data_IF_113397417297
#
_entry.id   IF_113397417297
#
_cell.length_a   1.000
_cell.length_b   1.000
_cell.length_c   1.000
_cell.angle_alpha   90.00
_cell.angle_beta   90.00
_cell.angle_gamma   90.00
#
_symmetry.space_group_name_H-M   'P 1'
#
loop_
_entity.id
_entity.type
_entity.pdbx_description
1 polymer ?
#
# COMPACT_ATOMS: atom_id res chain seq x y z
N UNK A 1 -0.75 12.57 -11.40
CA UNK A 1 -0.43 11.05 -11.06
C UNK A 1 0.87 10.75 -10.83
N UNK A 2 1.91 10.20 -10.08
CA UNK A 2 3.02 9.92 -9.99
C UNK A 2 3.20 8.36 -10.33
N UNK A 3 4.08 8.31 -11.11
CA UNK A 3 4.26 6.63 -11.60
C UNK A 3 4.56 5.51 -10.66
N UNK A 4 5.74 6.48 -9.65
CA UNK A 4 6.16 6.16 -8.39
C UNK A 4 5.53 5.64 -6.92
N UNK A 5 4.26 6.37 -7.01
CA UNK A 5 3.47 6.56 -5.88
C UNK A 5 2.62 5.11 -6.41
N UNK A 6 2.73 3.82 -5.29
CA UNK A 6 1.69 2.66 -6.08
C UNK A 6 0.65 2.03 -4.87
N UNK A 7 0.95 2.96 -3.64
CA UNK A 7 -0.27 3.00 -2.02
C UNK A 7 0.00 3.99 -1.71
N UNK A 8 -0.83 3.96 -0.36
CA UNK A 8 -0.85 4.95 0.65
C UNK A 8 -1.01 3.97 2.18
N UNK A 9 -0.54 4.31 2.90
CA UNK A 9 -0.81 3.69 4.72
C UNK A 9 -1.41 5.59 5.04
N UNK A 10 -1.89 5.01 6.26
CA UNK A 10 -2.70 5.68 7.10
C UNK A 10 -3.63 5.15 8.18
N UNK A 11 -3.45 5.96 9.12
CA UNK A 11 -4.46 5.85 10.61
C UNK A 11 -5.65 6.79 10.52
N UNK A 12 -6.08 7.26 9.39
CA UNK A 12 -7.31 7.80 9.13
C UNK A 12 -8.13 7.25 7.68
N UNK A 13 -9.15 7.30 7.72
CA UNK A 13 -9.52 7.13 6.20
C UNK A 13 -9.43 8.15 5.72
N UNK A 14 -9.05 7.64 3.85
CA UNK A 14 -8.90 8.58 3.12
C UNK A 14 -10.03 8.39 1.88
N UNK A 15 -10.74 9.59 1.66
CA UNK A 15 -11.91 9.47 0.73
C UNK A 15 -11.02 10.05 -1.01
N UNK A 16 -11.64 9.47 -1.54
CA UNK A 16 -11.40 9.76 -3.45
C UNK A 16 -9.31 9.27 -3.57
N UNK A 17 -9.23 8.64 -2.86
CA UNK A 17 -7.84 8.04 -3.37
C UNK A 17 -8.31 7.07 -4.76
N UNK A 18 -7.61 6.35 -5.19
CA UNK A 18 -7.83 5.74 -6.38
C UNK A 18 -6.37 4.38 -5.79
N UNK A 19 -5.67 4.98 -5.70
CA UNK A 19 -4.24 4.14 -4.84
C UNK A 19 -4.85 3.11 -3.89
N UNK A 20 -4.39 2.09 -3.64
CA UNK A 20 -4.78 1.35 -2.42
C UNK A 20 -4.43 1.69 -0.99
N UNK A 21 -5.27 1.85 -0.11
CA UNK A 21 -5.24 2.57 0.87
C UNK A 21 -5.45 1.37 2.16
N UNK A 22 -3.92 1.34 2.67
CA UNK A 22 -4.12 0.19 3.95
C UNK A 22 -3.87 0.78 5.39
N UNK A 23 -4.60 0.18 6.60
CA UNK A 23 -4.22 0.76 7.69
C UNK A 23 -2.74 0.87 7.91
N UNK A 24 -1.98 2.10 8.75
CA UNK A 24 -0.95 2.74 8.81
C UNK A 24 0.24 1.32 9.98
N UNK A 25 -1.03 0.61 10.73
CA UNK A 25 -0.48 -0.57 11.62
C UNK A 25 -0.54 -1.69 11.13
N UNK A 26 -0.86 -2.14 9.73
CA UNK A 26 -1.04 -3.44 9.39
C UNK A 26 -0.15 -3.74 8.33
N UNK A 27 1.17 -4.05 9.47
CA UNK A 27 2.34 -4.00 8.59
C UNK A 27 2.69 -5.50 7.88
N UNK A 28 1.52 -6.31 7.98
CA UNK A 28 1.32 -7.62 7.69
C UNK A 28 0.87 -7.55 6.21
N UNK A 29 0.02 -6.65 5.77
CA UNK A 29 -0.74 -6.67 4.56
C UNK A 29 0.13 -5.67 3.64
N UNK A 30 1.36 -4.59 4.30
CA UNK A 30 1.63 -4.29 3.65
C UNK A 30 2.86 -4.51 3.23
N UNK A 31 3.12 -5.57 3.82
CA UNK A 31 4.71 -6.42 3.43
C UNK A 31 4.12 -7.11 2.27
N UNK A 32 3.20 -8.04 2.39
CA UNK A 32 2.66 -8.75 1.22
C UNK A 32 2.66 -8.22 -0.09
N UNK A 33 1.94 -6.60 -0.03
CA UNK A 33 2.18 -5.87 -0.95
C UNK A 33 3.12 -5.51 -1.69
N UNK A 34 4.22 -5.21 -0.69
CA UNK A 34 5.41 -4.70 -1.25
C UNK A 34 6.43 -5.99 -1.80
N UNK A 35 5.89 -7.40 -1.39
CA UNK A 35 7.26 -8.68 -1.96
C UNK A 35 6.08 -8.98 -3.39
N UNK A 36 4.65 -8.37 -3.29
CA UNK A 36 4.25 -9.14 -4.68
C UNK A 36 4.17 -8.05 -5.68
N UNK A 37 4.87 -6.97 -5.82
CA UNK A 37 4.81 -5.67 -6.33
C UNK A 37 6.17 -5.85 -6.72
N UNK A 38 7.01 -6.16 -6.11
CA UNK A 38 8.84 -6.45 -6.12
C UNK A 38 9.21 -7.74 -6.89
N UNK A 39 8.20 -8.64 -6.46
CA UNK A 39 8.66 -10.01 -7.43
C UNK A 39 9.33 -10.44 -6.14
N UNK A 40 9.21 -10.40 -5.11
CA UNK A 40 10.05 -10.90 -3.87
C UNK A 40 9.42 -12.19 -3.39
N UNK A 41 7.86 -12.82 -3.73
CA UNK A 41 7.49 -13.52 -2.81
C UNK A 41 7.81 -14.82 -3.18
N UNK A 42 8.56 -15.45 -1.92
CA UNK A 42 8.79 -16.50 -2.14
C UNK A 42 7.68 -17.72 -2.57
#
# INVERSE_FOLDING_TARGET
>A
EDPNIVAVAADFAIEGEQLPVFDLDDAKSIADFIERTTGLVA
#
